data_IF_290876597826
#
_entry.id   IF_290876597826
#
_cell.length_a   1.000
_cell.length_b   1.000
_cell.length_c   1.000
_cell.angle_alpha   90.00
_cell.angle_beta   90.00
_cell.angle_gamma   90.00
#
_symmetry.space_group_name_H-M   'P 1'
#
loop_
_entity.id
_entity.type
_entity.pdbx_description
1 polymer ?
#
# COMPACT_ATOMS: atom_id res chain seq x y z
N UNK A 1 59.70 -36.51 17.48
CA UNK A 1 58.21 -36.42 17.48
C UNK A 1 57.90 -35.46 17.43
N UNK A 2 57.44 -34.48 16.89
CA UNK A 2 56.77 -33.35 16.77
C UNK A 2 55.10 -33.62 16.19
N UNK A 3 54.34 -33.29 17.79
CA UNK A 3 52.66 -33.23 17.10
C UNK A 3 52.24 -32.05 16.32
N UNK A 4 52.19 -31.94 15.30
CA UNK A 4 50.75 -31.01 15.05
C UNK A 4 49.71 -30.77 15.23
N UNK A 5 49.30 -30.24 16.23
CA UNK A 5 47.77 -29.95 16.34
C UNK A 5 47.25 -28.92 14.93
N UNK A 6 46.39 -29.56 14.26
CA UNK A 6 45.47 -29.34 13.51
C UNK A 6 44.16 -28.39 13.80
N UNK A 7 43.94 -27.05 14.33
CA UNK A 7 42.65 -26.08 14.42
C UNK A 7 42.48 -26.04 13.72
N UNK A 8 41.19 -26.73 13.21
CA UNK A 8 39.66 -26.54 12.49
C UNK A 8 39.06 -25.46 13.15
N UNK A 9 39.06 -24.21 12.51
CA UNK A 9 38.37 -23.36 12.27
C UNK A 9 37.05 -23.59 11.47
N UNK A 10 35.66 -23.72 12.36
CA UNK A 10 34.41 -23.35 12.50
C UNK A 10 34.34 -22.21 11.61
N UNK A 11 34.15 -21.84 10.50
CA UNK A 11 33.49 -20.10 9.85
C UNK A 11 31.86 -20.93 10.14
N UNK A 12 31.22 -20.31 11.05
CA UNK A 12 29.55 -20.52 10.96
C UNK A 12 29.53 -18.97 10.22
N UNK A 13 29.12 -19.38 8.80
CA UNK A 13 27.95 -18.57 8.28
C UNK A 13 26.83 -18.17 9.00
N UNK A 14 26.75 -16.99 9.42
CA UNK A 14 25.30 -16.70 10.06
C UNK A 14 24.57 -15.71 8.66
N UNK A 15 23.74 -16.87 7.96
CA UNK A 15 22.88 -16.33 6.90
C UNK A 15 22.06 -15.49 7.84
N UNK A 16 22.05 -14.44 7.56
CA UNK A 16 21.09 -13.03 8.03
C UNK A 16 19.70 -13.38 7.16
N UNK A 17 18.63 -14.08 7.42
CA UNK A 17 18.10 -14.01 6.18
C UNK A 17 16.92 -13.12 7.03
N UNK A 18 16.83 -11.90 6.09
CA UNK A 18 15.72 -11.05 6.43
C UNK A 18 14.81 -10.93 5.21
N UNK A 19 14.33 -11.97 4.54
CA UNK A 19 13.43 -12.12 3.73
C UNK A 19 12.00 -12.11 4.55
N UNK A 20 10.93 -11.59 4.16
CA UNK A 20 9.92 -11.28 4.82
C UNK A 20 9.29 -12.84 4.74
N UNK A 21 8.22 -13.61 5.75
CA UNK A 21 8.11 -14.89 5.96
C UNK A 21 7.19 -15.74 4.66
N UNK A 22 7.49 -16.62 3.53
CA UNK A 22 7.08 -16.67 2.31
C UNK A 22 5.84 -16.61 1.87
N UNK A 23 5.01 -16.43 3.34
CA UNK A 23 3.37 -16.69 3.13
C UNK A 23 2.73 -15.43 3.13
N UNK A 24 3.53 -13.97 3.32
CA UNK A 24 2.60 -12.79 3.86
C UNK A 24 1.65 -12.28 2.85
N UNK A 25 1.08 -11.54 3.14
CA UNK A 25 -0.61 -11.06 2.29
C UNK A 25 -0.26 -9.74 2.85
N UNK A 26 -1.12 -8.73 1.89
CA UNK A 26 -1.66 -7.82 2.48
C UNK A 26 -2.40 -7.74 3.77
N UNK A 27 -3.06 -8.75 3.74
CA UNK A 27 -4.06 -8.48 4.89
C UNK A 27 -3.17 -8.72 6.62
N UNK A 28 -1.44 -9.31 6.52
CA UNK A 28 -0.87 -9.21 7.59
C UNK A 28 -0.20 -7.89 8.14
N UNK A 29 -1.05 -6.64 7.38
CA UNK A 29 -0.62 -5.48 8.10
C UNK A 29 -1.51 -4.76 8.29
N UNK A 30 -1.45 -4.08 9.21
CA UNK A 30 -2.30 -2.23 9.65
C UNK A 30 -1.71 -1.18 9.23
N UNK A 31 -2.48 -0.50 9.75
CA UNK A 31 -1.78 1.39 10.04
C UNK A 31 -3.13 2.04 10.68
N UNK A 32 -2.52 3.52 10.93
CA UNK A 32 -3.49 4.40 11.86
C UNK A 32 -4.35 5.18 10.36
N UNK A 33 -5.85 4.91 10.66
CA UNK A 33 -6.68 6.07 9.75
C UNK A 33 -6.02 7.46 9.97
N UNK A 34 -6.94 8.25 9.76
CA UNK A 34 -6.51 9.56 9.11
C UNK A 34 -7.23 10.70 10.89
N UNK A 35 -7.88 9.70 11.45
CA UNK A 35 -8.15 10.01 12.92
C UNK A 35 -7.74 9.38 13.86
N UNK A 36 -6.34 8.48 13.67
CA UNK A 36 -5.58 8.15 14.65
C UNK A 36 -5.83 6.71 14.58
N UNK A 37 -7.21 5.86 14.59
CA UNK A 37 -7.55 5.06 14.99
C UNK A 37 -6.76 3.67 14.40
N UNK A 38 -6.94 2.54 14.73
CA UNK A 38 -5.65 1.12 14.33
C UNK A 38 -6.60 0.73 13.27
N UNK A 39 -6.60 0.51 11.91
CA UNK A 39 -7.37 -0.14 11.11
C UNK A 39 -6.18 -1.57 10.74
N UNK A 40 -6.83 -2.95 11.33
CA UNK A 40 -6.02 -4.61 10.71
C UNK A 40 -6.79 -4.75 9.33
N UNK A 41 -5.43 -4.84 8.14
CA UNK A 41 -6.55 -5.31 7.31
C UNK A 41 -6.81 -6.77 7.56
N UNK A 42 -6.78 -7.68 8.27
CA UNK A 42 -7.02 -8.63 8.34
C UNK A 42 -8.97 -9.27 8.69
N UNK A 43 -9.16 -7.58 8.47
CA UNK A 43 -10.99 -7.36 8.84
C UNK A 43 -11.08 -7.59 7.23
N UNK A 44 -10.48 -7.49 6.16
CA UNK A 44 -10.81 -7.30 5.02
C UNK A 44 -10.60 -8.74 4.31
N UNK A 45 -9.99 -9.68 5.31
CA UNK A 45 -9.59 -11.01 4.43
C UNK A 45 -10.39 -11.42 3.63
N UNK A 46 -10.05 -12.13 2.35
CA UNK A 46 -11.34 -12.54 1.42
C UNK A 46 -11.89 -11.56 0.27
N UNK A 47 -11.22 -10.07 0.36
CA UNK A 47 -12.32 -9.05 -0.10
C UNK A 47 -10.99 -8.67 -0.98
N UNK A 48 -10.71 -8.48 -2.29
CA UNK A 48 -10.26 -7.40 -2.54
C UNK A 48 -10.01 -6.40 -2.95
N UNK A 49 -8.88 -5.61 -2.37
CA UNK A 49 -8.57 -4.37 -2.22
C UNK A 49 -7.49 -3.27 -2.90
N UNK A 50 -7.91 -2.48 -3.55
CA UNK A 50 -8.03 -1.27 -4.35
C UNK A 50 -6.91 -0.36 -3.27
N UNK A 51 -5.65 -0.74 -3.22
CA UNK A 51 -4.67 0.52 -2.58
C UNK A 51 -3.80 1.41 -2.94
N UNK A 52 -3.88 2.26 -2.77
CA UNK A 52 -3.58 4.13 -3.82
C UNK A 52 -2.90 4.72 -2.69
N UNK A 53 -1.35 5.18 -2.96
CA UNK A 53 -0.72 6.32 -2.54
C UNK A 53 -1.82 7.61 -2.72
N UNK A 54 -1.50 8.43 -2.18
CA UNK A 54 -2.12 9.88 -1.98
C UNK A 54 -1.65 10.58 -1.48
N UNK A 55 -1.94 11.94 -1.89
CA UNK A 55 -1.17 13.62 -1.71
C UNK A 55 -2.57 14.40 -2.29
N UNK A 56 -2.36 15.82 -1.17
CA UNK A 56 -3.28 16.40 -1.26
C UNK A 56 -3.10 17.99 -1.85
N UNK A 57 -1.87 17.57 -2.48
CA UNK A 57 -1.16 18.57 -3.28
C UNK A 57 -0.39 18.46 -4.66
N UNK A 58 -1.31 17.24 -4.91
CA UNK A 58 -0.57 16.83 -6.45
C UNK A 58 -1.13 17.33 -7.23
N UNK A 59 -0.60 17.31 -8.56
CA UNK A 59 -1.15 17.66 -9.80
C UNK A 59 -2.28 16.19 -10.46
N UNK A 60 -2.35 14.81 -9.27
CA UNK A 60 -2.82 14.09 -9.45
C UNK A 60 -4.05 14.16 -8.72
N UNK A 61 -4.18 14.56 -7.73
CA UNK A 61 -5.14 15.04 -6.68
C UNK A 61 -6.61 14.49 -6.73
N UNK A 62 -7.17 15.72 -8.25
CA UNK A 62 -8.36 15.32 -8.79
C UNK A 62 -8.77 14.15 -9.17
N UNK A 63 -7.97 13.06 -8.90
CA UNK A 63 -8.01 11.49 -9.04
C UNK A 63 -9.04 11.06 -7.69
N UNK A 64 -9.04 12.08 -6.70
CA UNK A 64 -9.59 11.29 -5.22
C UNK A 64 -11.49 11.22 -6.08
N UNK A 65 -12.02 12.11 -6.88
CA UNK A 65 -13.17 11.91 -7.36
C UNK A 65 -12.87 10.73 -8.43
N UNK A 66 -12.77 10.18 -8.82
CA UNK A 66 -12.56 9.01 -9.62
C UNK A 66 -12.30 7.94 -8.43
N UNK A 67 -11.70 7.97 -7.35
CA UNK A 67 -11.40 6.65 -6.58
C UNK A 67 -13.32 6.97 -5.84
N UNK A 68 -13.34 8.04 -5.53
CA UNK A 68 -14.67 7.77 -4.94
C UNK A 68 -15.73 7.98 -5.89
N UNK A 69 -16.35 8.21 -6.68
CA UNK A 69 -17.13 7.52 -8.10
C UNK A 69 -16.74 5.49 -7.76
N UNK A 70 -15.79 5.41 -7.97
CA UNK A 70 -15.37 4.02 -7.73
C UNK A 70 -15.85 3.44 -6.40
N UNK A 71 -15.74 4.12 -5.36
CA UNK A 71 -16.36 3.52 -4.01
C UNK A 71 -18.11 3.27 -3.97
N UNK A 72 -18.70 4.58 -4.81
CA UNK A 72 -19.96 4.51 -4.66
C UNK A 72 -20.53 3.34 -5.54
N UNK A 73 -19.86 3.19 -6.74
CA UNK A 73 -20.43 2.08 -8.00
C UNK A 73 -20.07 0.83 -7.26
N UNK A 74 -19.17 0.77 -6.74
CA UNK A 74 -18.84 -0.61 -6.18
C UNK A 74 -19.30 -1.05 -4.33
N UNK A 75 -19.70 -0.03 -3.63
CA UNK A 75 -20.14 0.25 -2.71
C UNK A 75 -20.98 -1.50 -1.93
N UNK A 76 -21.95 -2.14 -3.21
CA UNK A 76 -22.71 -3.46 -2.75
C UNK A 76 -21.60 -4.60 -2.66
N UNK A 77 -20.39 -4.29 -3.72
CA UNK A 77 -19.22 -5.40 -3.63
C UNK A 77 -18.57 -5.72 -2.44
N UNK A 78 -17.72 -6.96 -2.56
CA UNK A 78 -16.71 -7.21 -1.57
C UNK A 78 -15.40 -6.29 -2.09
N UNK A 79 -15.12 -5.13 -3.24
CA UNK A 79 -14.46 -4.18 -3.06
C UNK A 79 -14.01 -2.95 -1.80
N UNK A 80 -12.52 -3.50 -1.45
CA UNK A 80 -11.99 -2.53 -0.45
C UNK A 80 -11.04 -1.25 -1.19
N UNK A 81 -11.75 -0.14 -1.01
CA UNK A 81 -10.86 1.03 -1.74
C UNK A 81 -9.75 1.15 -0.30
N UNK A 82 -8.26 1.79 -0.13
CA UNK A 82 -7.60 2.44 0.78
C UNK A 82 -6.94 3.28 0.07
N UNK A 83 -6.81 4.81 0.39
CA UNK A 83 -6.20 5.72 0.33
C UNK A 83 -4.78 5.75 1.52
N UNK A 84 -3.41 5.64 0.95
CA UNK A 84 -2.63 5.73 2.03
C UNK A 84 -1.58 6.99 1.54
N UNK A 85 -2.15 8.02 2.58
CA UNK A 85 -1.82 9.59 2.41
C UNK A 85 -0.17 9.52 2.52
N UNK A 86 0.93 10.40 1.67
CA UNK A 86 1.92 10.12 2.14
C UNK A 86 2.91 11.83 1.45
N UNK A 87 3.46 12.14 2.36
CA UNK A 87 4.51 13.22 2.23
C UNK A 87 5.78 12.37 1.39
N UNK A 88 5.99 11.73 1.00
CA UNK A 88 7.45 10.57 0.54
C UNK A 88 8.25 11.51 -0.76
N UNK A 89 6.76 12.68 -1.23
CA UNK A 89 7.31 13.13 -2.60
C UNK A 89 7.34 14.47 -2.75
N UNK A 90 6.62 15.37 -1.48
CA UNK A 90 6.87 16.90 -0.88
C UNK A 90 5.90 17.32 -1.36
N UNK A 91 4.56 16.64 -1.62
CA UNK A 91 3.19 17.24 -1.95
C UNK A 91 1.87 16.73 -1.23
N UNK A 92 2.44 16.45 0.32
CA UNK A 92 1.05 16.23 1.46
C UNK A 92 1.49 17.78 2.10
N UNK A 93 0.07 18.07 2.94
CA UNK A 93 -0.18 19.14 4.32
C UNK A 93 0.31 17.92 5.39
N UNK A 94 1.49 18.97 5.94
CA UNK A 94 1.80 18.67 7.52
C UNK A 94 0.64 18.71 8.26
N UNK A 95 -0.33 19.40 8.47
CA UNK A 95 -1.25 18.83 9.43
C UNK A 95 -2.55 17.82 8.39
N UNK A 96 -2.92 17.45 9.85
CA UNK A 96 -4.05 16.22 9.42
C UNK A 96 -5.41 17.05 9.27
N UNK A 97 -5.65 17.79 9.74
CA UNK A 97 -6.67 18.76 9.38
C UNK A 97 -6.75 19.22 8.19
N UNK A 98 -5.82 19.62 7.44
CA UNK A 98 -5.99 20.21 6.19
C UNK A 98 -5.63 19.26 5.27
N UNK A 99 -5.13 18.04 5.29
CA UNK A 99 -5.48 16.55 4.68
C UNK A 99 -7.25 16.08 4.47
N UNK A 100 -7.86 16.34 5.96
CA UNK A 100 -8.69 16.15 6.07
C UNK A 100 -9.56 17.03 5.31
N UNK A 101 -9.56 18.22 5.29
CA UNK A 101 -10.39 19.27 4.49
C UNK A 101 -10.08 18.66 3.09
N UNK A 102 -8.77 18.16 2.56
CA UNK A 102 -9.28 17.91 0.88
C UNK A 102 -9.82 17.12 0.60
N UNK A 103 -9.74 15.68 1.79
CA UNK A 103 -10.28 14.29 0.73
C UNK A 103 -11.76 14.34 1.58
N UNK A 104 -12.13 14.87 2.66
CA UNK A 104 -13.51 15.08 2.81
C UNK A 104 -14.06 15.88 2.77
N UNK A 105 -13.66 16.79 2.68
CA UNK A 105 -14.96 18.16 2.34
C UNK A 105 -14.87 18.61 0.80
N UNK A 106 -13.61 18.56 0.49
CA UNK A 106 -13.03 18.58 -1.31
C UNK A 106 -14.25 17.34 -2.06
N UNK A 107 -13.47 16.19 -1.94
CA UNK A 107 -13.69 15.25 -2.43
C UNK A 107 -14.61 14.24 -1.89
N UNK A 108 -15.32 14.41 -0.58
CA UNK A 108 -16.65 13.92 -0.09
C UNK A 108 -16.03 11.94 -0.52
N UNK A 109 -14.34 12.13 0.25
CA UNK A 109 -13.87 10.38 0.40
C UNK A 109 -14.78 9.70 1.74
N UNK A 110 -15.43 8.81 1.11
CA UNK A 110 -15.95 7.45 1.90
C UNK A 110 -15.50 6.22 2.53
N UNK A 111 -13.92 6.14 1.84
CA UNK A 111 -13.16 5.07 1.61
C UNK A 111 -12.53 5.40 2.94
N UNK A 112 -11.48 4.24 3.11
CA UNK A 112 -10.87 4.25 4.21
C UNK A 112 -9.15 5.37 3.77
N UNK A 113 -9.02 6.03 4.82
CA UNK A 113 -7.71 6.75 4.44
C UNK A 113 -6.85 6.82 5.54
N UNK A 114 -5.67 6.75 5.49
CA UNK A 114 -4.52 6.68 6.25
C UNK A 114 -3.99 7.47 6.66
N UNK A 115 -3.52 7.97 8.13
CA UNK A 115 -2.72 9.18 8.53
C UNK A 115 -1.42 8.64 7.47
N UNK A 116 -1.02 10.10 7.84
CA UNK A 116 0.25 10.27 6.86
C UNK A 116 1.43 9.03 6.87
N UNK A 117 1.95 8.42 5.91
CA UNK A 117 2.63 7.46 6.15
C UNK A 117 3.75 7.88 5.14
N UNK A 118 5.08 7.25 5.55
CA UNK A 118 5.80 7.03 3.72
C UNK A 118 6.12 5.88 3.29
N UNK A 119 6.12 6.17 2.03
CA UNK A 119 6.13 5.04 0.44
C UNK A 119 6.94 4.54 -0.20
N UNK A 120 8.20 5.19 -0.02
CA UNK A 120 9.60 4.95 -0.22
C UNK A 120 10.25 5.27 1.12
N UNK A 121 11.58 5.22 0.58
CA UNK A 121 13.15 4.85 1.10
C UNK A 121 12.89 4.18 2.43
N UNK A 122 13.90 3.81 3.60
CA UNK A 122 14.22 3.51 4.79
C UNK A 122 13.00 3.59 6.13
N UNK A 123 11.91 4.49 5.65
CA UNK A 123 11.38 4.90 6.67
C UNK A 123 9.75 4.44 6.12
N UNK A 124 9.71 3.68 4.96
CA UNK A 124 8.48 3.53 4.32
C UNK A 124 7.84 2.27 5.34
N UNK A 125 6.53 2.60 5.00
CA UNK A 125 5.20 1.82 5.99
C UNK A 125 5.49 0.35 5.70
N UNK A 126 5.58 -0.80 6.11
CA UNK A 126 6.11 -2.32 6.29
C UNK A 126 5.37 -2.96 4.79
N UNK A 127 4.24 -2.41 4.93
CA UNK A 127 3.37 -2.56 3.81
C UNK A 127 4.03 -2.10 2.20
N UNK A 128 4.43 -1.46 2.12
CA UNK A 128 5.16 -0.77 0.90
C UNK A 128 6.55 -1.12 1.12
N UNK A 129 7.07 -1.36 2.29
CA UNK A 129 8.65 -2.52 1.58
C UNK A 129 8.28 -3.88 1.40
N UNK A 130 7.52 -4.82 1.97
CA UNK A 130 7.25 -5.73 1.51
C UNK A 130 6.62 -5.91 -0.18
N UNK A 131 5.72 -4.82 -0.22
CA UNK A 131 5.67 -4.68 -1.84
C UNK A 131 6.71 -4.41 -3.04
N UNK A 132 7.76 -4.02 -2.47
CA UNK A 132 8.81 -3.37 -3.14
C UNK A 132 9.54 -4.95 -2.99
N UNK A 133 9.76 -5.36 -1.83
CA UNK A 133 10.98 -7.05 -1.39
C UNK A 133 10.17 -7.91 -2.46
N UNK A 134 9.05 -8.47 -2.07
CA UNK A 134 7.79 -9.32 -2.91
C UNK A 134 7.55 -9.27 -4.08
N UNK A 135 7.89 -7.94 -4.73
CA UNK A 135 6.91 -8.04 -6.36
C UNK A 135 7.83 -6.70 -7.05
N UNK A 136 8.66 -6.34 -6.26
CA UNK A 136 9.70 -5.17 -7.06
C UNK A 136 8.66 -3.83 -7.32
N UNK A 137 7.68 -3.65 -6.44
CA UNK A 137 7.13 -2.55 -7.26
C UNK A 137 6.53 -1.41 -6.10
N UNK A 138 7.79 -0.64 -6.08
CA UNK A 138 7.93 0.41 -5.28
C UNK A 138 7.20 2.01 -6.08
N UNK A 139 6.38 2.68 -5.67
CA UNK A 139 5.58 3.56 -6.04
C UNK A 139 6.65 4.56 -6.35
N UNK A 140 6.63 5.70 -7.70
CA UNK A 140 7.94 6.42 -7.84
C UNK A 140 7.01 7.69 -8.69
N UNK A 141 6.01 7.68 -7.88
CA UNK A 141 4.76 9.12 -7.57
C UNK A 141 3.59 8.92 -6.63
N UNK A 142 2.93 10.15 -6.12
CA UNK A 142 1.79 9.90 -5.75
C UNK A 142 0.77 9.29 -6.49
N UNK A 143 -0.22 8.80 -6.57
CA UNK A 143 -1.50 8.10 -6.63
C UNK A 143 -0.71 6.73 -7.63
N UNK A 144 0.00 6.37 -7.45
CA UNK A 144 0.36 4.78 -7.29
C UNK A 144 -0.97 3.65 -7.19
N UNK A 145 -1.32 2.73 -7.61
CA UNK A 145 -2.48 1.62 -7.74
C UNK A 145 -2.08 0.61 -7.68
N UNK A 146 -2.56 -0.05 -6.44
CA UNK A 146 -2.05 -1.94 -5.71
C UNK A 146 -3.52 -2.24 -6.07
N UNK A 147 -3.73 -3.22 -6.48
CA UNK A 147 -4.64 -4.27 -6.63
C UNK A 147 -4.77 -5.61 -6.30
N UNK A 148 -5.19 -5.79 -4.84
CA UNK A 148 -4.59 -7.38 -4.48
C UNK A 148 -6.37 -8.32 -4.58
N UNK A 149 -5.86 -9.35 -4.51
CA UNK A 149 -6.90 -10.60 -5.06
C UNK A 149 -7.38 -11.08 -3.46
N UNK A 150 -8.39 -11.81 -3.94
CA UNK A 150 -9.08 -12.69 -2.40
C UNK A 150 -8.05 -13.03 -1.52
N UNK A 151 -7.07 -13.55 -2.45
CA UNK A 151 -5.60 -14.04 -1.17
C UNK A 151 -4.91 -13.40 -0.73
N UNK A 152 -5.14 -12.04 -0.55
CA UNK A 152 -4.14 -10.70 -0.52
C UNK A 152 -2.53 -10.61 -0.75
N UNK A 153 -2.59 -11.12 -2.07
CA UNK A 153 -1.58 -11.23 -3.21
C UNK A 153 -1.95 -9.95 -4.22
N UNK A 154 -0.97 -9.77 -4.70
CA UNK A 154 -0.49 -8.59 -5.92
C UNK A 154 -0.89 -8.86 -6.76
N UNK A 155 -2.33 -8.68 -7.42
CA UNK A 155 -2.88 -9.09 -8.83
C UNK A 155 -2.14 -7.61 -10.01
N UNK A 156 -2.70 -6.97 -9.80
CA UNK A 156 -2.06 -5.39 -10.56
C UNK A 156 -1.69 -4.45 -9.97
N UNK A 157 -0.51 -3.29 -10.81
CA UNK A 157 -0.22 -2.39 -10.51
C UNK A 157 -0.21 -1.32 -11.50
N UNK A 158 -0.37 -0.32 -11.09
CA UNK A 158 -0.19 0.84 -12.26
C UNK A 158 0.15 2.15 -11.95
N UNK A 159 0.86 3.09 -12.53
CA UNK A 159 1.32 4.36 -11.99
C UNK A 159 0.19 5.04 -11.97
N UNK A 160 0.60 6.68 -11.27
CA UNK A 160 0.07 8.12 -11.32
C UNK A 160 -1.21 8.27 -13.25
N UNK A 161 -0.65 7.76 -14.02
CA UNK A 161 -1.06 8.04 -15.27
C UNK A 161 -2.36 7.28 -15.51
N UNK A 162 -2.82 6.52 -14.90
CA UNK A 162 -3.63 5.38 -15.44
C UNK A 162 -4.99 5.76 -14.02
N UNK A 163 -5.62 6.67 -14.73
CA UNK A 163 -7.13 6.65 -13.44
C UNK A 163 -7.47 5.68 -12.98
N UNK A 164 -7.85 5.90 -12.02
CA UNK A 164 -8.75 4.66 -11.14
C UNK A 164 -9.87 4.34 -11.85
N UNK A 165 -11.00 4.51 -12.61
CA UNK A 165 -11.87 4.13 -13.37
C UNK A 165 -11.51 3.77 -15.00
N UNK A 166 -10.44 4.05 -15.09
CA UNK A 166 -10.24 3.74 -16.38
C UNK A 166 -10.80 2.21 -16.88
N UNK A 167 -10.89 1.83 -18.14
CA UNK A 167 -11.23 0.09 -18.57
C UNK A 167 -10.12 -0.48 -17.66
N UNK A 168 -8.57 -0.39 -17.86
CA UNK A 168 -8.01 -1.98 -17.82
C UNK A 168 -7.86 -1.99 -16.09
N UNK A 169 -8.58 -0.74 -15.15
CA UNK A 169 -8.59 -1.53 -13.47
C UNK A 169 -9.75 -1.67 -13.63
N UNK A 170 -11.06 -1.20 -13.90
CA UNK A 170 -12.35 -1.67 -14.00
C UNK A 170 -12.48 -2.95 -13.79
N UNK A 171 -12.06 -3.85 -15.93
CA UNK A 171 -11.66 -5.00 -16.18
C UNK A 171 -11.35 -6.01 -14.94
N UNK A 172 -9.51 -5.13 -14.13
CA UNK A 172 -9.02 -6.60 -13.44
C UNK A 172 -10.21 -6.10 -11.95
N UNK A 173 -10.69 -5.11 -11.58
CA UNK A 173 -12.02 -5.43 -10.37
C UNK A 173 -12.72 -6.13 -10.51
N UNK A 174 -13.32 -6.57 -11.98
CA UNK A 174 -14.36 -7.37 -12.04
C UNK A 174 -14.02 -8.96 -11.91
N UNK A 175 -12.59 -9.04 -12.75
CA UNK A 175 -12.18 -9.70 -12.65
C UNK A 175 -12.31 -11.20 -11.27
N UNK A 176 -11.68 -9.92 -10.24
CA UNK A 176 -11.53 -10.45 -8.81
C UNK A 176 -13.17 -10.73 -7.59
N UNK A 177 -14.01 -9.80 -8.77
CA UNK A 177 -15.06 -9.92 -7.92
C UNK A 177 -15.85 -10.85 -8.03
#
# INVERSE_FOLDING_TARGET
>A
MKFIRLSTFLLMFFYWNTGYAKNMTIYDFSFKDIDGNLVDLNKFEGKPILMVNTASRCGFTPQYENLQNLFINYKDSDLTILAMTSNSFNQEYSSTEDIKKICLVNYDVGFVTSSPVYVTGDEAHEVYKWINVEYGKSPKWNFYKYLFDRNGKLNSSWSSMTKPDSSKILKSINNLL
#
